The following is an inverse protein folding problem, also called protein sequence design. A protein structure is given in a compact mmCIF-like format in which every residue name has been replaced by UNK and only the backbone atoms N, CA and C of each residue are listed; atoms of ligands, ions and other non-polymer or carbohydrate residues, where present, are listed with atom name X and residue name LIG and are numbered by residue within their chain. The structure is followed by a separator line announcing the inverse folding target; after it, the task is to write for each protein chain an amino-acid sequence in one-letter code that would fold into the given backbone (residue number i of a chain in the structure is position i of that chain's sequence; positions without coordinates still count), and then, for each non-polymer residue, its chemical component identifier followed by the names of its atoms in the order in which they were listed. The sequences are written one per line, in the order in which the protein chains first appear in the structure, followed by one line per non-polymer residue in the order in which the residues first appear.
data_IF_062868507091
#
_entry.id   IF_062868507091
#
_cell.length_a   1.000
_cell.length_b   1.000
_cell.length_c   1.000
_cell.angle_alpha   90.00
_cell.angle_beta   90.00
_cell.angle_gamma   90.00
#
_symmetry.space_group_name_H-M   'P 1'
#
loop_
_entity.id
_entity.type
_entity.pdbx_description
1 polymer ?
#
# COMPACT_ATOMS: atom_id res chain seq x y z
N UNK A 1 16.35 35.65 -3.72
CA UNK A 1 17.12 34.43 -3.64
C UNK A 1 18.19 34.49 -2.15
N UNK A 2 18.27 33.00 -2.04
CA UNK A 2 19.53 33.11 -0.58
C UNK A 2 20.74 33.31 -0.88
N UNK A 3 21.39 33.05 -0.17
CA UNK A 3 23.31 33.78 -0.26
C UNK A 3 23.68 32.81 -0.09
N UNK A 4 25.07 32.73 -0.82
CA UNK A 4 25.93 31.56 -0.96
C UNK A 4 27.32 32.61 -0.64
N UNK A 5 28.02 32.66 0.70
CA UNK A 5 29.24 33.02 0.47
C UNK A 5 30.21 32.67 -0.10
N UNK A 6 30.51 31.51 -0.07
CA UNK A 6 31.40 30.72 -1.25
C UNK A 6 31.71 30.79 -2.80
N UNK A 7 32.89 31.59 -2.38
CA UNK A 7 33.06 31.85 -4.08
C UNK A 7 34.40 31.57 -4.78
N UNK A 8 34.00 31.06 -6.41
CA UNK A 8 35.11 30.65 -6.70
C UNK A 8 36.14 31.50 -6.87
N UNK A 9 37.14 30.92 -6.44
CA UNK A 9 38.97 32.24 -6.76
C UNK A 9 39.72 31.59 -8.26
N UNK A 10 39.47 32.99 -8.92
CA UNK A 10 40.41 33.19 -9.96
C UNK A 10 39.39 32.99 -11.20
N UNK A 11 38.32 32.59 -11.25
CA UNK A 11 37.28 31.97 -12.82
C UNK A 11 37.62 32.81 -13.80
N UNK A 12 38.52 33.83 -14.23
CA UNK A 12 38.17 34.36 -15.16
C UNK A 12 39.29 33.73 -16.41
N UNK A 13 39.04 34.08 -17.44
CA UNK A 13 39.61 33.82 -18.80
C UNK A 13 41.47 34.35 -18.79
N UNK A 14 41.70 35.00 -17.90
CA UNK A 14 42.98 35.93 -17.60
C UNK A 14 43.23 36.00 -16.46
N UNK A 15 43.05 34.70 -15.68
CA UNK A 15 43.46 34.55 -14.83
C UNK A 15 45.14 34.08 -14.26
N UNK A 16 45.47 34.25 -13.53
CA UNK A 16 47.06 33.67 -13.37
C UNK A 16 47.11 32.75 -12.93
N UNK A 17 47.12 31.69 -13.58
CA UNK A 17 46.51 30.16 -13.58
C UNK A 17 47.79 29.53 -14.60
N UNK A 18 48.23 28.22 -13.82
CA UNK A 18 49.07 27.64 -15.10
C UNK A 18 47.81 26.87 -15.59
N UNK A 19 48.53 26.39 -16.50
CA UNK A 19 47.33 25.39 -17.62
C UNK A 19 46.76 23.56 -17.18
N UNK A 20 45.78 23.47 -17.74
CA UNK A 20 45.91 21.93 -17.30
C UNK A 20 46.74 21.00 -17.22
N UNK A 21 47.33 20.87 -18.56
CA UNK A 21 48.51 20.02 -19.05
C UNK A 21 49.41 20.38 -17.90
N UNK A 22 50.15 21.47 -17.74
CA UNK A 22 51.30 21.72 -16.96
C UNK A 22 51.13 21.13 -15.41
N UNK A 23 49.86 21.37 -14.98
CA UNK A 23 49.48 21.40 -13.50
C UNK A 23 49.70 19.75 -13.21
N UNK A 24 49.15 19.53 -14.35
CA UNK A 24 49.10 17.51 -14.01
C UNK A 24 50.36 16.90 -14.32
N UNK A 25 51.33 17.32 -15.02
CA UNK A 25 53.11 17.30 -15.44
C UNK A 25 53.75 17.46 -14.36
N UNK A 26 53.31 18.72 -13.04
CA UNK A 26 54.03 19.38 -12.26
C UNK A 26 54.23 18.30 -11.38
N UNK A 27 55.76 17.90 -10.58
CA UNK A 27 55.53 17.05 -9.81
C UNK A 27 55.35 16.94 -8.26
N UNK A 28 55.02 18.14 -8.23
CA UNK A 28 54.72 19.34 -6.67
C UNK A 28 53.21 18.92 -6.91
N UNK A 29 52.40 18.36 -7.74
CA UNK A 29 50.76 17.85 -7.60
C UNK A 29 50.93 16.66 -6.42
N UNK A 30 52.13 15.86 -6.82
CA UNK A 30 52.41 14.54 -5.75
C UNK A 30 53.27 14.98 -4.21
N UNK A 31 53.88 15.74 -4.47
CA UNK A 31 54.40 15.84 -3.11
C UNK A 31 54.25 16.86 -2.24
N UNK A 32 53.74 18.12 -3.15
CA UNK A 32 53.48 19.59 -2.51
C UNK A 32 54.94 20.28 -2.87
N UNK A 33 55.10 21.47 -2.58
CA UNK A 33 55.72 22.68 -2.43
C UNK A 33 57.06 22.36 -1.39
N UNK A 34 58.06 21.59 -1.28
CA UNK A 34 59.18 21.16 -0.15
C UNK A 34 59.97 21.78 -0.15
N UNK A 35 60.70 22.63 -1.46
CA UNK A 35 61.54 23.90 -1.23
C UNK A 35 61.56 24.87 -2.02
N UNK A 36 62.22 25.87 -2.22
CA UNK A 36 61.97 26.93 -2.86
C UNK A 36 60.40 28.25 -3.36
N UNK A 37 60.61 28.89 -4.06
CA UNK A 37 59.38 29.97 -4.62
C UNK A 37 58.42 28.72 -4.85
N UNK A 38 57.31 28.64 -4.84
CA UNK A 38 56.08 28.14 -5.34
C UNK A 38 55.42 29.39 -5.87
N UNK A 39 55.33 29.19 -7.21
CA UNK A 39 55.25 30.14 -8.82
C UNK A 39 53.06 30.61 -8.14
N UNK A 40 52.70 31.72 -8.13
CA UNK A 40 51.99 32.33 -7.62
C UNK A 40 50.70 31.50 -8.67
N UNK A 41 51.08 31.54 -10.46
CA UNK A 41 50.28 30.51 -11.02
C UNK A 41 49.82 29.23 -10.47
N UNK A 42 51.08 28.46 -10.04
CA UNK A 42 50.61 27.40 -9.66
C UNK A 42 49.73 27.25 -8.20
N UNK A 43 50.36 28.27 -7.58
CA UNK A 43 49.58 28.10 -5.59
C UNK A 43 47.80 28.72 -6.43
N UNK A 44 47.65 29.82 -7.39
CA UNK A 44 46.54 30.07 -7.82
C UNK A 44 45.75 28.69 -8.38
N UNK A 45 46.52 27.88 -9.43
CA UNK A 45 45.57 26.71 -9.40
C UNK A 45 45.18 25.79 -8.21
N UNK A 46 45.65 25.47 -7.15
CA UNK A 46 45.22 24.85 -6.34
C UNK A 46 43.96 25.37 -5.52
N UNK A 47 44.09 27.19 -5.28
CA UNK A 47 43.29 27.45 -5.04
C UNK A 47 41.96 27.49 -5.89
N UNK A 48 42.09 27.92 -7.13
CA UNK A 48 40.67 27.54 -7.74
C UNK A 48 40.24 26.27 -8.07
N UNK A 49 40.82 25.14 -7.87
CA UNK A 49 40.24 24.35 -7.70
C UNK A 49 39.59 23.67 -6.49
N UNK A 50 40.25 24.23 -5.65
CA UNK A 50 39.71 23.90 -3.98
C UNK A 50 38.36 24.78 -4.14
N UNK A 51 38.67 25.61 -4.17
CA UNK A 51 37.37 27.52 -4.18
C UNK A 51 36.12 27.01 -5.28
N UNK A 52 36.94 27.00 -6.28
CA UNK A 52 35.39 26.16 -7.36
C UNK A 52 34.88 24.89 -6.96
N UNK A 53 34.91 23.95 -6.62
CA UNK A 53 34.46 23.13 -5.78
C UNK A 53 33.52 23.14 -4.52
N UNK A 54 34.05 23.92 -3.54
CA UNK A 54 33.39 24.47 -2.23
C UNK A 54 32.46 25.53 -2.63
N UNK A 55 32.29 26.31 -3.75
CA UNK A 55 31.50 27.28 -4.51
C UNK A 55 30.29 26.44 -4.87
N UNK A 56 30.82 25.47 -5.74
CA UNK A 56 29.71 24.58 -6.27
C UNK A 56 29.09 24.04 -5.34
N UNK A 57 29.35 23.41 -4.32
CA UNK A 57 28.65 22.56 -3.53
C UNK A 57 27.78 23.66 -2.69
N UNK A 58 28.37 24.44 -2.22
CA UNK A 58 27.71 25.61 -1.24
C UNK A 58 26.36 26.40 -1.95
N UNK A 59 26.34 26.53 -3.83
CA UNK A 59 25.49 27.35 -4.54
C UNK A 59 24.51 25.95 -4.71
N UNK A 60 24.55 24.65 -4.38
CA UNK A 60 23.94 23.40 -4.86
C UNK A 60 23.04 23.69 -3.46
N UNK A 61 23.35 23.42 -2.04
CA UNK A 61 22.61 23.52 -1.08
C UNK A 61 21.97 24.28 -0.97
N UNK A 62 22.28 26.27 -1.06
CA UNK A 62 21.59 27.24 -0.75
C UNK A 62 20.18 26.84 -1.89
N UNK A 63 20.60 26.61 -3.24
CA UNK A 63 19.43 26.69 -3.67
C UNK A 63 18.44 25.30 -3.73
N UNK A 64 18.56 24.16 -3.11
CA UNK A 64 18.17 23.73 -3.17
C UNK A 64 17.21 23.35 -1.49
N UNK A 65 17.79 23.92 -0.49
CA UNK A 65 17.37 24.53 0.89
C UNK A 65 16.63 26.03 1.15
N UNK A 66 17.27 26.59 0.07
CA UNK A 66 16.41 27.94 0.00
C UNK A 66 16.75 28.79 0.86
N UNK A 67 17.95 28.33 1.78
CA UNK A 67 18.80 28.85 2.83
C UNK A 67 20.05 29.73 2.63
N UNK A 68 20.14 30.60 3.22
CA UNK A 68 21.73 31.14 2.93
C UNK A 68 22.84 29.98 3.29
N UNK A 69 24.01 29.85 2.54
CA UNK A 69 25.15 29.89 3.04
C UNK A 69 26.21 30.54 3.80
N UNK A 70 26.40 30.50 4.83
CA UNK A 70 27.58 31.45 5.35
C UNK A 70 28.76 31.51 5.26
N UNK A 71 29.77 32.17 4.94
CA UNK A 71 31.25 31.73 5.60
C UNK A 71 31.55 32.64 7.07
N UNK A 72 31.30 31.56 7.94
CA UNK A 72 30.69 32.34 9.41
C UNK A 72 31.89 31.25 10.33
N UNK A 73 32.52 29.97 9.87
CA UNK A 73 32.78 29.18 10.43
C UNK A 73 32.38 27.55 11.14
N UNK A 74 31.13 28.04 10.76
CA UNK A 74 30.07 27.04 11.44
C UNK A 74 30.01 25.91 10.24
N UNK A 75 30.57 25.01 10.72
CA UNK A 75 30.87 23.50 10.23
C UNK A 75 29.97 22.71 10.59
N UNK A 76 29.22 22.74 11.95
CA UNK A 76 27.90 22.00 12.07
C UNK A 76 26.99 22.39 11.40
N UNK A 77 27.05 23.32 11.32
CA UNK A 77 25.21 23.96 10.35
C UNK A 77 25.79 24.02 8.86
N UNK A 78 27.18 24.12 8.46
CA UNK A 78 27.36 23.70 7.14
C UNK A 78 26.68 22.07 6.78
N UNK A 79 27.32 21.39 7.78
CA UNK A 79 26.90 20.24 7.65
C UNK A 79 25.55 19.36 7.54
N UNK A 80 24.52 19.85 8.41
CA UNK A 80 23.02 20.18 8.68
C UNK A 80 22.37 20.60 7.08
N UNK A 81 23.22 21.67 6.97
CA UNK A 81 22.29 21.99 5.56
C UNK A 81 22.92 21.25 4.26
N UNK A 82 23.89 20.56 3.91
CA UNK A 82 24.70 20.09 2.99
C UNK A 82 23.21 18.72 3.40
N UNK A 83 23.50 18.01 4.14
CA UNK A 83 22.37 17.18 4.20
C UNK A 83 20.95 17.33 3.86
N UNK A 84 19.87 18.31 4.45
CA UNK A 84 18.97 18.72 3.95
C UNK A 84 19.55 19.13 2.08
N UNK A 85 20.26 19.50 1.91
CA UNK A 85 19.86 19.73 0.26
C UNK A 85 20.41 18.50 -0.40
N UNK A 86 20.75 17.34 0.31
CA UNK A 86 20.70 16.37 -0.71
C UNK A 86 19.00 15.83 -0.22
N UNK A 87 18.71 15.98 0.68
CA UNK A 87 17.08 15.65 1.45
C UNK A 87 16.12 16.42 0.31
N UNK A 88 16.37 17.01 -0.06
CA UNK A 88 15.47 17.65 -1.58
C UNK A 88 15.47 16.76 -2.33
N UNK A 89 16.73 16.52 -2.72
CA UNK A 89 16.68 15.70 -4.47
C UNK A 89 16.78 14.32 -4.42
N UNK A 90 17.01 13.61 -3.28
CA UNK A 90 17.07 11.66 -2.94
C UNK A 90 16.30 11.73 -2.06
N UNK A 91 15.91 10.14 -2.24
CA UNK A 91 14.91 9.92 -1.21
C UNK A 91 15.68 9.15 -0.37
N UNK A 92 15.55 9.48 1.04
CA UNK A 92 16.41 8.66 2.39
C UNK A 92 16.02 7.21 2.52
N UNK A 93 17.17 6.80 2.93
CA UNK A 93 17.11 5.35 3.38
C UNK A 93 16.98 4.96 4.82
N UNK A 94 17.05 6.58 5.36
CA UNK A 94 16.53 6.70 6.91
C UNK A 94 15.43 6.86 7.06
N UNK A 95 14.19 7.50 6.47
CA UNK A 95 12.81 7.73 6.32
C UNK A 95 12.74 7.33 4.97
N UNK A 96 12.43 6.22 4.50
CA UNK A 96 12.30 5.30 3.67
C UNK A 96 10.64 6.14 3.06
N UNK A 97 10.45 6.86 1.55
CA UNK A 97 9.37 7.31 1.02
C UNK A 97 8.72 9.04 2.04
N UNK A 98 9.28 8.77 3.44
CA UNK A 98 8.40 10.16 4.26
C UNK A 98 8.27 11.43 3.55
N UNK A 99 9.72 12.04 2.68
CA UNK A 99 10.25 13.09 1.78
C UNK A 99 8.75 13.06 0.71
N UNK A 100 8.68 12.27 0.35
CA UNK A 100 7.43 12.02 -0.66
C UNK A 100 5.94 12.46 -0.13
N UNK A 101 5.57 12.13 1.38
CA UNK A 101 4.26 12.55 2.08
C UNK A 101 4.67 13.90 2.36
N UNK A 102 5.77 14.05 3.02
CA UNK A 102 5.74 15.50 3.48
C UNK A 102 5.80 16.86 2.17
N UNK A 103 6.21 16.06 0.80
CA UNK A 103 6.08 17.27 -0.22
C UNK A 103 4.78 17.11 -1.02
N UNK A 104 3.74 16.57 0.26
CA UNK A 104 2.22 16.31 -0.62
C UNK A 104 1.87 15.68 -2.33
N UNK A 105 3.03 14.90 -2.67
CA UNK A 105 3.49 14.45 -3.75
C UNK A 105 3.19 12.78 -4.02
N UNK A 106 2.34 12.31 -2.75
CA UNK A 106 2.18 10.64 -2.87
C UNK A 106 0.96 10.48 -4.02
N UNK A 107 -0.41 11.75 -4.56
CA UNK A 107 -0.52 10.92 -5.66
C UNK A 107 0.10 10.78 -7.13
N UNK A 108 1.27 11.94 -7.48
CA UNK A 108 2.18 11.72 -8.49
C UNK A 108 3.19 10.46 -8.48
N UNK A 109 3.35 10.43 -7.04
CA UNK A 109 4.18 8.53 -6.76
C UNK A 109 3.46 7.77 -6.77
N UNK A 110 1.99 7.67 -6.62
CA UNK A 110 1.29 6.37 -6.75
C UNK A 110 1.02 6.38 -8.70
N UNK A 111 0.95 7.25 -9.07
CA UNK A 111 0.79 7.37 -10.38
C UNK A 111 2.10 7.11 -11.22
N UNK A 112 3.26 7.35 -10.70
CA UNK A 112 4.35 6.86 -11.58
C UNK A 112 4.49 5.19 -10.86
N UNK A 113 4.32 4.87 -9.87
CA UNK A 113 4.52 3.21 -9.90
C UNK A 113 3.16 2.58 -10.33
N UNK A 114 1.98 3.29 -10.96
CA UNK A 114 1.14 2.44 -11.91
C UNK A 114 0.13 1.86 -10.84
N UNK A 115 0.08 2.48 -9.16
CA UNK A 115 -0.81 2.09 -8.53
C UNK A 115 -1.95 2.75 -8.84
N UNK A 116 -3.14 1.69 -8.84
CA UNK A 116 -4.59 2.48 -8.77
C UNK A 116 -5.64 2.40 -7.58
N UNK A 117 -6.35 2.45 -7.82
CA UNK A 117 -7.54 2.94 -6.13
C UNK A 117 -7.61 1.77 -5.28
N UNK A 118 -7.10 0.47 -5.71
CA UNK A 118 -7.15 -0.74 -4.68
C UNK A 118 -6.28 -0.45 -3.76
N UNK A 119 -4.87 -0.01 -4.03
CA UNK A 119 -3.48 0.42 -3.39
C UNK A 119 -4.32 1.11 -1.97
N UNK A 120 -5.37 2.27 -2.21
CA UNK A 120 -5.50 3.07 -1.15
C UNK A 120 -6.37 2.76 -0.62
N UNK A 121 -6.97 1.44 -0.45
CA UNK A 121 -8.39 0.90 0.17
C UNK A 121 -7.56 -0.13 1.34
N UNK A 122 -8.46 -0.29 2.70
CA UNK A 122 -8.08 -1.04 3.36
C UNK A 122 -8.70 -2.38 2.97
N UNK A 123 -8.14 -3.27 3.74
CA UNK A 123 -8.98 -4.98 3.63
C UNK A 123 -10.24 -4.78 4.66
N UNK A 124 -11.30 -5.09 4.14
CA UNK A 124 -12.52 -5.30 4.56
C UNK A 124 -13.79 -5.03 4.26
N UNK A 125 -15.44 -4.97 4.78
CA UNK A 125 -16.18 -5.05 3.85
C UNK A 125 -16.83 -3.60 3.75
N UNK A 126 -16.94 -3.01 5.15
CA UNK A 126 -17.04 -1.49 4.91
C UNK A 126 -16.96 -0.59 3.62
N UNK A 127 -17.80 0.51 3.15
CA UNK A 127 -18.25 1.41 2.29
C UNK A 127 -16.04 1.52 2.23
N UNK A 128 -15.84 1.48 0.55
CA UNK A 128 -14.52 1.44 -0.38
C UNK A 128 -13.84 0.45 0.51
N UNK A 129 -14.35 -0.14 0.75
CA UNK A 129 -13.05 -1.66 1.40
C UNK A 129 -13.07 -2.54 0.38
N UNK A 130 -11.91 -3.40 0.45
CA UNK A 130 -11.55 -4.41 -0.14
C UNK A 130 -12.16 -5.56 0.37
N UNK A 131 -12.81 -6.36 -0.05
CA UNK A 131 -13.03 -7.87 1.16
C UNK A 131 -12.16 -8.95 0.54
N UNK A 132 -11.37 -9.58 1.84
CA UNK A 132 -10.63 -10.55 1.59
C UNK A 132 -11.12 -11.79 1.56
N UNK A 133 -10.58 -13.08 0.92
CA UNK A 133 -11.07 -14.10 1.42
C UNK A 133 -11.99 -14.72 2.76
N UNK A 134 -11.74 -14.03 3.48
CA UNK A 134 -12.02 -14.59 5.13
C UNK A 134 -13.47 -14.17 5.10
N UNK A 135 -13.62 -13.14 4.36
CA UNK A 135 -15.22 -12.20 4.03
C UNK A 135 -16.22 -13.28 3.34
N UNK A 136 -15.24 -14.46 2.61
CA UNK A 136 -16.34 -14.97 2.08
C UNK A 136 -16.63 -16.79 2.60
N UNK A 137 -16.74 -16.92 3.97
CA UNK A 137 -16.45 -18.12 4.49
C UNK A 137 -17.62 -19.15 3.74
N UNK A 138 -16.68 -20.27 3.52
CA UNK A 138 -17.95 -21.37 2.60
C UNK A 138 -17.46 -22.88 3.47
N UNK A 139 -18.50 -23.20 3.81
CA UNK A 139 -18.80 -24.62 4.27
C UNK A 139 -19.40 -25.91 2.68
N UNK A 140 -18.76 -26.31 2.47
CA UNK A 140 -19.37 -26.94 1.28
C UNK A 140 -19.03 -28.44 1.70
N UNK A 141 -20.34 -28.82 1.86
CA UNK A 141 -20.94 -30.10 2.76
C UNK A 141 -21.86 -30.17 2.00
N UNK A 142 -22.85 -31.91 1.98
CA UNK A 142 -24.57 -31.57 2.32
C UNK A 142 -24.99 -30.92 2.74
N UNK A 143 -24.91 -30.55 3.40
CA UNK A 143 -25.38 -29.69 4.89
C UNK A 143 -24.24 -28.07 4.79
N UNK A 144 -24.59 -27.25 4.12
CA UNK A 144 -23.48 -26.24 4.05
C UNK A 144 -23.87 -24.83 4.10
N UNK A 145 -23.23 -23.78 3.92
CA UNK A 145 -23.23 -22.58 3.84
C UNK A 145 -22.30 -21.41 3.14
N UNK A 146 -22.53 -20.60 3.06
CA UNK A 146 -21.66 -19.66 1.74
C UNK A 146 -21.95 -18.24 2.78
N UNK A 147 -21.43 -17.25 3.41
CA UNK A 147 -21.14 -16.47 3.72
C UNK A 147 -20.78 -14.99 2.52
N UNK A 148 -21.30 -13.69 2.42
CA UNK A 148 -21.08 -12.76 1.60
C UNK A 148 -20.29 -11.32 2.24
N UNK A 149 -19.33 -11.03 2.03
CA UNK A 149 -19.04 -9.89 2.42
C UNK A 149 -20.05 -8.52 2.67
N UNK A 150 -21.47 -8.84 1.93
CA UNK A 150 -22.55 -7.64 1.97
C UNK A 150 -22.86 -8.07 3.61
N UNK A 151 -23.12 -9.00 4.68
CA UNK A 151 -23.27 -9.70 5.70
C UNK A 151 -24.41 -10.48 5.04
N UNK A 152 -24.93 -10.62 3.78
CA UNK A 152 -25.68 -11.82 3.02
C UNK A 152 -25.13 -13.29 3.18
N UNK A 153 -26.13 -14.30 3.55
CA UNK A 153 -25.96 -16.07 4.06
C UNK A 153 -26.52 -16.76 3.14
N UNK A 154 -26.18 -17.52 2.25
CA UNK A 154 -26.69 -18.87 1.52
C UNK A 154 -26.16 -19.91 2.79
N UNK A 155 -27.47 -20.70 2.54
CA UNK A 155 -27.65 -21.95 3.75
C UNK A 155 -28.37 -22.76 2.53
N UNK A 156 -27.99 -23.83 2.68
CA UNK A 156 -28.71 -25.34 1.94
C UNK A 156 -28.76 -26.64 3.09
N UNK A 157 -29.16 -27.42 2.72
CA UNK A 157 -29.20 -28.78 3.05
C UNK A 157 -30.64 -29.51 3.07
N UNK A 158 -30.60 -30.76 3.93
CA UNK A 158 -32.16 -31.62 3.63
C UNK A 158 -32.99 -31.44 4.66
N UNK A 159 -33.85 -32.03 4.39
CA UNK A 159 -35.37 -31.67 5.55
C UNK A 159 -35.31 -33.29 6.09
N UNK A 160 -35.97 -33.27 7.12
CA UNK A 160 -35.89 -34.54 7.89
C UNK A 160 -37.59 -35.10 7.34
N UNK A 161 -37.40 -36.88 7.01
CA UNK A 161 -38.28 -37.57 6.58
C UNK A 161 -39.09 -38.06 7.49
N UNK A 162 -40.10 -37.65 8.48
CA UNK A 162 -40.46 -38.43 9.19
C UNK A 162 -41.32 -39.32 8.83
N UNK A 163 -41.56 -40.47 9.64
CA UNK A 163 -42.42 -41.92 9.01
C UNK A 163 -43.98 -41.44 9.53
N UNK A 164 -44.40 -40.40 10.00
CA UNK A 164 -45.63 -39.76 10.26
C UNK A 164 -45.90 -38.88 9.97
N UNK A 165 -47.66 -38.10 9.97
CA UNK A 165 -47.74 -36.52 9.14
C UNK A 165 -47.50 -36.04 10.30
N UNK A 166 -46.71 -35.41 10.07
CA UNK A 166 -46.21 -34.23 11.23
C UNK A 166 -45.95 -32.90 10.20
N UNK A 167 -45.48 -31.44 11.34
CA UNK A 167 -44.45 -30.55 11.25
C UNK A 167 -42.80 -30.44 11.43
N UNK A 168 -42.40 -30.42 10.66
CA UNK A 168 -40.80 -30.92 10.69
C UNK A 168 -39.99 -29.37 10.69
N UNK A 169 -39.35 -29.31 12.00
CA UNK A 169 -38.47 -28.27 12.31
C UNK A 169 -37.17 -28.64 11.75
N UNK A 170 -36.73 -27.83 10.90
CA UNK A 170 -34.81 -27.47 10.26
C UNK A 170 -34.69 -26.49 10.87
N UNK A 171 -33.38 -26.99 11.59
CA UNK A 171 -32.10 -26.14 11.40
C UNK A 171 -31.34 -26.04 10.69
N UNK A 172 -30.46 -24.52 10.82
CA UNK A 172 -29.95 -23.78 9.89
C UNK A 172 -28.52 -24.69 10.08
N UNK A 173 -27.86 -24.62 9.25
CA UNK A 173 -25.96 -24.41 9.89
C UNK A 173 -25.74 -23.85 10.80
N UNK A 174 -25.61 -22.71 10.15
CA UNK A 174 -26.02 -21.74 11.35
C UNK A 174 -27.00 -20.81 11.56
N UNK A 175 -26.69 -20.02 12.67
CA UNK A 175 -27.95 -18.82 12.26
C UNK A 175 -27.30 -17.69 11.48
N UNK A 176 -28.64 -17.26 11.00
CA UNK A 176 -28.46 -15.98 10.60
C UNK A 176 -28.66 -14.67 11.89
N UNK A 177 -27.56 -13.83 11.13
CA UNK A 177 -27.29 -12.86 12.57
C UNK A 177 -28.29 -12.31 12.80
N UNK A 178 -29.16 -11.85 12.08
CA UNK A 178 -30.25 -10.97 12.24
C UNK A 178 -31.65 -11.80 11.67
N UNK A 179 -31.77 -12.19 10.85
CA UNK A 179 -32.95 -13.27 10.68
C UNK A 179 -32.52 -14.34 9.11
N UNK A 180 -33.78 -14.77 9.17
CA UNK A 180 -33.78 -15.79 8.01
C UNK A 180 -34.72 -14.41 6.95
N UNK A 181 -34.37 -14.03 5.32
CA UNK A 181 -34.90 -13.46 4.66
C UNK A 181 -36.20 -14.72 4.34
N UNK A 182 -35.96 -15.49 3.48
CA UNK A 182 -36.68 -16.58 2.63
C UNK A 182 -35.78 -17.82 2.54
N UNK A 183 -36.85 -18.96 2.41
CA UNK A 183 -36.61 -20.40 2.81
C UNK A 183 -37.20 -21.00 1.09
N UNK A 184 -36.77 -21.75 0.47
CA UNK A 184 -36.76 -22.35 -0.72
C UNK A 184 -36.72 -23.97 -0.55
N UNK A 185 -38.16 -24.58 -0.76
CA UNK A 185 -38.01 -25.88 -0.28
C UNK A 185 -37.89 -26.89 -1.47
N UNK A 186 -37.63 -27.70 -1.92
CA UNK A 186 -37.51 -28.94 -2.92
C UNK A 186 -37.81 -29.62 -2.58
N UNK A 187 -38.71 -30.82 -2.96
CA UNK A 187 -39.25 -32.28 -2.71
C UNK A 187 -37.80 -33.45 -3.05
N UNK A 188 -37.82 -34.08 -2.92
CA UNK A 188 -36.68 -34.90 -3.29
C UNK A 188 -37.42 -36.19 -3.54
N UNK A 189 -36.84 -36.52 -4.85
CA UNK A 189 -37.38 -37.71 -5.66
C UNK A 189 -36.49 -38.69 -5.61
N UNK A 190 -37.15 -40.27 -4.83
CA UNK A 190 -36.30 -41.67 -4.99
C UNK A 190 -37.11 -41.99 -6.95
N UNK A 191 -35.45 -42.05 -7.27
CA UNK A 191 -35.68 -42.74 -8.49
C UNK A 191 -36.63 -44.19 -8.68
N UNK A 192 -37.19 -44.19 -9.78
CA UNK A 192 -38.36 -45.70 -9.54
C UNK A 192 -39.42 -45.54 -8.66
N UNK A 193 -39.30 -44.65 -7.48
CA UNK A 193 -40.48 -45.08 -6.30
C UNK A 193 -41.67 -44.73 -7.01
N UNK A 194 -41.80 -44.21 -7.92
CA UNK A 194 -43.43 -43.66 -8.57
C UNK A 194 -44.52 -42.58 -7.28
N UNK A 195 -43.43 -42.29 -6.55
CA UNK A 195 -43.79 -41.46 -5.27
C UNK A 195 -44.00 -39.95 -5.47
N UNK A 196 -44.82 -39.05 -6.10
CA UNK A 196 -44.95 -37.80 -6.46
C UNK A 196 -45.52 -37.13 -5.01
N UNK A 197 -44.98 -36.11 -4.31
CA UNK A 197 -45.35 -35.61 -3.36
C UNK A 197 -45.57 -33.75 -3.19
N UNK A 198 -45.84 -32.86 -2.40
CA UNK A 198 -45.59 -31.75 -2.44
C UNK A 198 -45.23 -31.31 -1.08
N UNK A 199 -44.35 -30.52 -0.99
CA UNK A 199 -43.49 -30.41 0.40
C UNK A 199 -43.93 -28.38 0.43
N UNK A 200 -44.30 -27.71 1.59
CA UNK A 200 -44.55 -26.58 1.68
C UNK A 200 -43.81 -26.42 2.86
N UNK A 201 -42.95 -25.15 3.29
CA UNK A 201 -42.52 -24.68 3.90
C UNK A 201 -43.26 -23.09 4.71
N UNK A 202 -42.68 -22.52 5.52
CA UNK A 202 -42.33 -21.30 6.17
C UNK A 202 -42.15 -20.57 5.36
N UNK A 203 -41.36 -20.14 4.52
CA UNK A 203 -40.76 -19.47 3.72
C UNK A 203 -40.00 -17.94 3.79
N UNK A 204 -41.07 -17.46 4.87
CA UNK A 204 -41.16 -15.95 5.48
C UNK A 204 -40.76 -16.31 7.18
N UNK A 205 -39.49 -16.76 7.18
CA UNK A 205 -39.50 -17.15 8.77
C UNK A 205 -38.40 -15.68 9.22
N UNK A 206 -38.87 -15.12 9.98
CA UNK A 206 -37.90 -14.26 10.82
C UNK A 206 -36.93 -14.89 11.66
N UNK A 207 -37.38 -16.32 12.45
CA UNK A 207 -36.61 -17.04 13.04
C UNK A 207 -35.07 -17.26 12.14
N UNK A 208 -34.17 -16.51 12.74
CA UNK A 208 -32.55 -16.49 12.23
C UNK A 208 -31.62 -18.26 12.46
N UNK A 209 -32.69 -18.95 13.32
CA UNK A 209 -32.01 -20.62 13.60
C UNK A 209 -32.61 -21.36 13.39
N UNK A 210 -34.15 -21.55 12.59
CA UNK A 210 -34.99 -22.26 12.06
C UNK A 210 -36.15 -21.95 11.01
N UNK A 211 -36.84 -22.98 10.37
CA UNK A 211 -37.80 -23.04 9.74
C UNK A 211 -38.69 -24.58 9.90
N UNK A 212 -40.03 -23.94 10.04
CA UNK A 212 -41.21 -25.37 9.72
C UNK A 212 -41.18 -25.34 8.64
N UNK A 213 -41.20 -26.86 7.70
CA UNK A 213 -41.75 -27.57 6.74
C UNK A 213 -42.44 -28.67 7.32
N UNK A 214 -43.50 -28.47 6.20
CA UNK A 214 -44.59 -29.85 5.84
C UNK A 214 -44.75 -30.59 4.66
N UNK A 215 -44.91 -31.75 4.65
CA UNK A 215 -44.68 -32.67 3.66
C UNK A 215 -46.19 -33.30 3.01
N UNK A 216 -46.77 -33.49 2.17
CA UNK A 216 -47.65 -34.10 1.86
C UNK A 216 -48.10 -35.59 2.36
N UNK A 217 -46.91 -36.17 2.26
CA UNK A 217 -46.90 -37.91 3.16
C UNK A 217 -45.97 -37.51 3.27
N UNK A 218 -45.82 -39.08 4.81
CA UNK A 218 -44.63 -39.57 5.53
C UNK A 218 -44.01 -40.36 4.93
N UNK A 219 -42.40 -40.12 5.29
CA UNK A 219 -41.23 -40.71 5.16
C UNK A 219 -40.67 -39.78 3.86
N UNK A 220 -41.36 -38.70 3.17
CA UNK A 220 -40.46 -38.05 2.14
C UNK A 220 -39.52 -37.03 2.79
N UNK A 221 -38.24 -37.15 1.93
CA UNK A 221 -37.19 -36.33 2.12
C UNK A 221 -37.46 -34.80 1.84
N UNK A 222 -36.55 -33.88 1.66
CA UNK A 222 -36.77 -32.59 0.80
C UNK A 222 -35.52 -31.92 0.96
N UNK A 223 -35.41 -31.18 0.14
CA UNK A 223 -34.14 -30.36 0.52
C UNK A 223 -34.48 -28.72 0.51
N UNK A 224 -33.87 -27.70 1.15
CA UNK A 224 -33.41 -26.51 1.42
C UNK A 224 -32.72 -25.20 0.44
N UNK A 225 -32.78 -24.29 0.49
CA UNK A 225 -32.08 -23.25 -0.04
C UNK A 225 -32.67 -22.67 1.29
N UNK A 226 -31.70 -21.35 1.61
CA UNK A 226 -32.26 -20.22 2.88
C UNK A 226 -31.24 -19.18 2.63
N UNK A 227 -31.87 -17.80 2.69
CA UNK A 227 -31.25 -16.58 2.33
C UNK A 227 -31.26 -16.31 3.72
N UNK A 228 -30.11 -14.90 3.99
CA UNK A 228 -30.68 -14.11 5.13
C UNK A 228 -29.24 -13.50 5.54
N UNK A 229 -29.54 -12.84 6.80
CA UNK A 229 -28.62 -11.88 6.82
C UNK A 229 -28.33 -11.91 8.61
#
# INVERSE_FOLDING_TARGET
MAKNDFKAFATDRNANVISQEEWEALPALLSGFTAGKASSAQVNKVIRQASFIAAALAQFVSDKTQRDVLDNGDLPGFVELLGSGFAVEYLSRKNPFGDIKSDGTVKTALENLGLGEAAKRNVGTGANQIPDMGSFTLSVSGTGYQKLPSGFILQWGSIGAPGIAQDVVTHFPIAFPNRCLRVLVSQDYTPDSGAVGYIACAGFSSDPVKFISRASTPGLGASFLALGC
#
